data_IF_092577290293
#
_entry.id   IF_092577290293
#
_cell.length_a   1.000
_cell.length_b   1.000
_cell.length_c   1.000
_cell.angle_alpha   90.00
_cell.angle_beta   90.00
_cell.angle_gamma   90.00
#
_symmetry.space_group_name_H-M   'P 1'
#
loop_
_entity.id
_entity.type
_entity.pdbx_description
1 polymer ?
#
# COMPACT_ATOMS: atom_id res chain seq x y z
N UNK A 1 23.98 -3.04 28.39
CA UNK A 1 24.18 -2.75 26.85
C UNK A 1 25.09 -1.36 27.02
N UNK A 2 26.01 -0.88 25.87
CA UNK A 2 26.95 -0.28 25.65
C UNK A 2 26.62 1.06 25.42
N UNK A 3 26.93 2.06 25.80
CA UNK A 3 26.76 3.10 25.67
C UNK A 3 26.02 3.82 23.97
N UNK A 4 26.72 3.03 22.91
CA UNK A 4 26.42 3.09 21.44
C UNK A 4 24.99 2.26 21.30
N UNK A 5 24.91 1.26 22.07
CA UNK A 5 23.62 0.54 21.74
C UNK A 5 22.27 1.45 22.18
N UNK A 6 22.87 2.36 23.24
CA UNK A 6 21.58 3.09 24.22
C UNK A 6 21.22 4.00 22.74
N UNK A 7 22.48 5.04 22.27
CA UNK A 7 22.00 6.31 21.40
C UNK A 7 21.57 5.59 20.66
N UNK A 8 21.93 4.45 19.61
CA UNK A 8 21.26 3.68 18.11
C UNK A 8 19.35 3.27 18.67
N UNK A 9 19.66 3.02 19.79
CA UNK A 9 18.27 2.77 19.97
C UNK A 9 17.22 3.90 20.15
N UNK A 10 17.77 5.05 21.10
CA UNK A 10 16.95 6.57 21.19
C UNK A 10 16.98 6.87 20.15
N UNK A 11 17.92 7.19 19.14
CA UNK A 11 17.63 7.51 17.78
C UNK A 11 16.67 6.89 16.80
N UNK A 12 16.09 5.57 17.22
CA UNK A 12 15.33 4.62 16.03
C UNK A 12 14.13 5.11 17.12
N UNK A 13 14.04 4.90 18.46
CA UNK A 13 13.15 5.25 18.86
C UNK A 13 12.04 6.74 18.54
N UNK A 14 13.01 7.67 18.38
CA UNK A 14 12.53 9.23 17.87
C UNK A 14 12.47 9.03 16.66
N UNK A 15 13.04 8.27 15.41
CA UNK A 15 12.81 8.42 14.27
C UNK A 15 11.45 7.74 13.96
N UNK A 16 10.69 6.52 14.59
CA UNK A 16 9.76 6.25 14.95
C UNK A 16 8.72 7.01 15.44
N UNK A 17 7.97 7.70 16.49
CA UNK A 17 7.89 9.10 17.09
C UNK A 17 7.22 10.37 15.93
N UNK A 18 8.51 10.86 15.23
CA UNK A 18 8.41 11.48 14.29
C UNK A 18 7.59 10.99 12.96
N UNK A 19 7.44 9.65 12.52
CA UNK A 19 6.79 8.89 12.08
C UNK A 19 5.31 8.79 12.24
N UNK A 20 5.07 7.95 13.39
CA UNK A 20 3.77 8.25 14.04
C UNK A 20 3.05 9.54 14.04
N UNK A 21 3.91 10.20 14.24
CA UNK A 21 2.88 11.66 14.92
C UNK A 21 2.50 12.50 13.65
N UNK A 22 3.84 12.13 12.67
CA UNK A 22 2.99 12.76 10.89
C UNK A 22 2.43 12.11 10.30
N UNK A 23 1.76 10.63 10.62
CA UNK A 23 1.06 9.79 9.89
C UNK A 23 -0.54 9.88 10.78
N UNK A 24 -0.46 10.33 11.81
CA UNK A 24 -1.35 10.62 12.76
C UNK A 24 -2.30 12.37 12.27
N UNK A 25 -0.91 13.45 11.54
CA UNK A 25 -1.14 14.44 11.64
C UNK A 25 -1.31 14.87 9.96
N UNK A 26 -0.88 13.74 9.23
CA UNK A 26 -1.31 13.50 7.79
C UNK A 26 -2.71 13.12 7.52
N UNK A 27 -3.33 12.44 8.11
CA UNK A 27 -4.45 11.81 8.21
C UNK A 27 -5.61 12.89 8.58
N UNK A 28 -5.39 13.47 9.68
CA UNK A 28 -6.32 14.74 10.17
C UNK A 28 -6.11 15.99 9.73
N UNK A 29 -5.67 16.07 8.96
CA UNK A 29 -5.17 17.60 8.16
C UNK A 29 -4.88 17.50 6.86
N UNK A 30 -4.67 16.29 6.14
CA UNK A 30 -3.90 16.32 5.20
C UNK A 30 -2.60 16.89 5.25
N UNK A 31 -1.80 16.44 3.81
CA UNK A 31 -0.44 16.58 3.45
C UNK A 31 -0.14 18.02 3.83
N UNK A 32 -0.98 18.76 2.83
CA UNK A 32 -0.48 20.36 2.64
C UNK A 32 -1.03 21.01 4.33
N UNK A 33 -1.85 21.19 4.93
CA UNK A 33 -1.73 21.77 5.94
C UNK A 33 -0.65 21.36 7.12
N UNK A 34 -0.06 20.02 7.32
CA UNK A 34 0.83 19.47 7.94
C UNK A 34 2.30 20.22 8.05
N UNK A 35 2.41 20.65 9.11
CA UNK A 35 3.53 21.07 8.92
C UNK A 35 4.78 20.79 9.79
N UNK A 36 6.40 20.95 9.35
CA UNK A 36 7.44 20.26 10.73
C UNK A 36 7.46 20.91 12.34
N UNK A 37 6.37 21.83 12.06
CA UNK A 37 6.43 22.45 13.54
C UNK A 37 4.95 21.73 14.05
N UNK A 38 4.32 20.90 13.20
CA UNK A 38 2.82 20.79 14.12
C UNK A 38 3.34 19.22 14.66
N UNK A 39 4.63 18.63 13.83
CA UNK A 39 4.93 17.36 13.89
C UNK A 39 5.48 17.40 14.99
N UNK A 40 6.18 18.38 15.26
CA UNK A 40 7.37 18.33 16.30
C UNK A 40 6.70 18.69 18.14
N UNK A 41 5.49 20.03 17.85
CA UNK A 41 4.73 19.95 18.76
C UNK A 41 3.98 18.58 19.44
N UNK A 42 3.67 17.73 18.40
CA UNK A 42 2.75 16.76 19.01
C UNK A 42 3.65 15.76 19.69
N UNK A 43 4.71 15.52 19.78
CA UNK A 43 5.99 14.89 20.51
C UNK A 43 6.69 15.43 21.29
N UNK A 44 6.33 16.83 21.41
CA UNK A 44 6.71 17.82 22.42
C UNK A 44 8.43 18.26 22.12
N UNK A 45 8.80 17.77 21.14
CA UNK A 45 10.25 18.43 20.05
C UNK A 45 10.62 19.86 19.77
N UNK A 46 11.29 20.47 19.62
CA UNK A 46 11.91 21.18 19.06
C UNK A 46 11.99 20.96 17.21
N UNK A 47 11.49 22.00 16.25
CA UNK A 47 11.25 21.39 14.58
C UNK A 47 12.84 21.37 14.72
N UNK A 48 14.02 21.40 14.84
CA UNK A 48 15.57 21.61 14.67
C UNK A 48 16.17 19.92 14.94
N UNK A 49 15.15 19.69 16.26
CA UNK A 49 15.19 17.91 16.47
C UNK A 49 15.19 17.40 15.43
N UNK A 50 14.02 17.90 14.69
CA UNK A 50 12.99 16.85 13.54
C UNK A 50 14.32 17.08 12.17
N UNK A 51 14.56 18.11 12.31
CA UNK A 51 15.72 18.00 10.89
C UNK A 51 16.96 17.51 11.17
N UNK A 52 17.12 16.96 12.04
CA UNK A 52 18.15 15.93 12.16
C UNK A 52 18.33 13.85 11.77
N UNK A 53 16.64 14.20 11.62
CA UNK A 53 16.18 12.82 10.60
C UNK A 53 15.98 12.84 9.47
N UNK A 54 15.05 13.97 9.58
CA UNK A 54 14.45 14.30 8.27
C UNK A 54 14.53 15.31 7.36
N UNK A 55 15.21 16.10 6.38
CA UNK A 55 15.25 17.36 5.89
C UNK A 55 13.91 18.24 5.64
N UNK A 56 12.95 17.15 5.56
CA UNK A 56 11.75 18.46 5.18
C UNK A 56 10.34 17.41 5.10
N UNK A 57 9.18 18.13 5.39
CA UNK A 57 8.16 17.37 5.79
C UNK A 57 8.14 15.72 4.62
N UNK A 58 8.67 16.09 3.29
CA UNK A 58 8.26 15.66 2.35
C UNK A 58 9.13 13.93 2.20
N UNK A 59 10.33 14.56 2.74
CA UNK A 59 10.99 13.00 3.01
C UNK A 59 10.40 12.21 4.41
N UNK A 60 9.68 12.89 5.22
CA UNK A 60 9.00 12.35 6.23
C UNK A 60 8.13 11.06 5.43
N UNK A 61 7.04 12.14 4.67
CA UNK A 61 6.02 11.70 3.85
C UNK A 61 6.69 10.36 3.05
N UNK A 62 7.46 10.27 2.30
CA UNK A 62 8.08 9.27 1.69
C UNK A 62 8.21 8.32 2.52
N UNK A 63 9.10 8.45 3.71
CA UNK A 63 9.36 7.39 4.55
C UNK A 63 8.48 6.22 4.57
N UNK A 64 7.04 6.84 5.78
CA UNK A 64 5.90 6.18 5.80
C UNK A 64 5.43 5.70 4.00
N UNK A 65 5.34 6.12 3.26
CA UNK A 65 4.85 5.49 1.79
C UNK A 65 5.77 4.36 1.65
N UNK A 66 7.44 4.67 1.50
CA UNK A 66 8.26 3.02 1.85
C UNK A 66 7.73 2.09 2.65
N UNK A 67 7.48 2.37 4.16
CA UNK A 67 7.00 1.76 5.02
C UNK A 67 6.09 0.67 4.82
N UNK A 68 4.96 1.43 4.24
CA UNK A 68 3.33 1.07 4.19
C UNK A 68 3.60 -0.21 3.09
N UNK A 69 4.56 0.30 1.84
CA UNK A 69 4.57 -0.49 0.74
C UNK A 69 5.40 -1.70 1.08
N UNK A 70 6.64 -1.59 1.94
CA UNK A 70 7.61 -2.66 2.13
C UNK A 70 6.27 -3.88 2.94
N UNK A 71 5.81 -3.26 4.13
CA UNK A 71 4.62 -3.85 4.94
C UNK A 71 4.04 -4.67 4.20
N UNK A 72 3.08 -4.15 3.07
CA UNK A 72 2.42 -4.92 1.42
C UNK A 72 3.11 -5.67 1.21
N UNK A 73 4.23 -5.61 0.39
CA UNK A 73 5.33 -6.37 0.27
C UNK A 73 5.94 -7.36 0.33
N UNK A 74 6.21 -7.43 2.02
CA UNK A 74 6.80 -8.32 2.98
C UNK A 74 5.24 -9.55 2.87
N UNK A 75 4.11 -8.72 3.13
CA UNK A 75 3.03 -9.75 3.10
C UNK A 75 2.39 -10.52 1.74
N UNK A 76 2.95 -10.06 0.74
CA UNK A 76 3.25 -10.43 -0.54
C UNK A 76 4.08 -11.87 -1.18
N UNK A 77 5.42 -11.56 -0.26
CA UNK A 77 6.50 -12.21 -0.46
C UNK A 77 6.43 -13.74 -0.38
N UNK A 78 5.40 -14.40 0.90
CA UNK A 78 5.36 -15.80 1.04
C UNK A 78 4.70 -16.21 -0.10
N UNK A 79 3.81 -15.33 -1.13
CA UNK A 79 2.92 -15.81 -2.24
C UNK A 79 4.14 -16.24 -3.09
N UNK A 80 4.92 -16.14 -3.53
CA UNK A 80 6.25 -16.28 -4.20
C UNK A 80 6.04 -17.98 -4.38
N UNK A 81 6.16 -18.76 -3.61
CA UNK A 81 5.97 -20.07 -3.18
C UNK A 81 4.56 -20.86 -3.73
N UNK A 82 3.65 -19.88 -4.14
CA UNK A 82 2.15 -20.88 -4.74
C UNK A 82 2.49 -20.70 -6.51
N UNK A 83 2.84 -22.20 -6.41
CA UNK A 83 3.36 -23.38 -8.03
C UNK A 83 1.97 -22.51 -8.80
N UNK A 84 0.99 -22.67 -8.98
CA UNK A 84 0.01 -22.37 -9.73
C UNK A 84 0.03 -20.78 -9.81
N UNK A 85 0.61 -20.09 -11.04
CA UNK A 85 0.16 -18.53 -10.96
C UNK A 85 -0.98 -18.28 -10.99
N UNK A 86 -2.58 -18.57 -11.16
CA UNK A 86 -3.73 -18.31 -11.02
C UNK A 86 -4.18 -18.22 -9.81
N UNK A 87 -3.68 -19.57 -8.74
CA UNK A 87 -3.78 -19.51 -7.27
C UNK A 87 -2.98 -18.24 -6.81
N UNK A 88 -2.37 -18.08 -6.98
CA UNK A 88 -0.60 -17.08 -6.15
C UNK A 88 -1.56 -15.25 -6.67
N UNK A 89 -2.60 -15.68 -7.76
CA UNK A 89 -3.14 -14.41 -7.97
C UNK A 89 -4.52 -14.21 -7.60
N UNK A 90 -5.13 -14.78 -7.45
CA UNK A 90 -6.53 -15.23 -6.27
C UNK A 90 -5.74 -14.92 -5.10
N UNK A 91 -4.65 -15.35 -4.30
CA UNK A 91 -4.31 -15.10 -2.87
C UNK A 91 -3.69 -13.68 -2.73
N UNK A 92 -2.95 -12.99 -3.42
CA UNK A 92 -1.99 -11.47 -3.59
C UNK A 92 -3.66 -11.29 -4.06
N UNK A 93 -4.33 -10.85 -4.59
CA UNK A 93 -6.30 -10.46 -4.53
C UNK A 93 -6.44 -10.26 -2.94
N UNK A 94 -6.45 -11.17 -2.35
CA UNK A 94 -6.75 -11.18 -0.82
C UNK A 94 -6.32 -11.01 0.01
N UNK A 95 -4.70 -10.91 0.22
CA UNK A 95 -3.61 -10.19 0.89
C UNK A 95 -4.13 -8.44 0.51
N UNK A 96 -4.18 -8.44 -0.83
CA UNK A 96 -4.47 -6.56 -0.96
C UNK A 96 -5.67 -6.21 -0.51
N UNK A 97 -6.74 -7.20 -0.34
CA UNK A 97 -7.82 -6.26 0.17
C UNK A 97 -7.68 -6.49 1.65
N UNK A 98 -7.23 -7.51 1.98
CA UNK A 98 -6.98 -8.06 3.62
C UNK A 98 -6.31 -6.54 4.36
N UNK A 99 -5.16 -6.57 3.85
CA UNK A 99 -4.40 -5.22 3.93
C UNK A 99 -4.73 -4.17 4.07
N UNK A 100 -5.90 -3.17 3.07
CA UNK A 100 -6.56 -2.05 2.96
C UNK A 100 -7.22 -2.15 4.18
N UNK A 101 -8.04 -3.30 4.28
CA UNK A 101 -9.06 -3.18 5.74
C UNK A 101 -8.30 -3.29 6.91
N UNK A 102 -7.49 -4.06 7.35
CA UNK A 102 -6.82 -4.00 8.31
C UNK A 102 -6.27 -2.24 8.40
N UNK A 103 -5.66 -2.16 7.29
CA UNK A 103 -4.55 -0.71 7.67
C UNK A 103 -5.30 0.13 6.53
N UNK A 104 -6.13 0.94 6.73
CA UNK A 104 -7.51 1.71 6.27
C UNK A 104 -6.22 3.31 6.59
N UNK A 105 -5.74 3.81 6.97
CA UNK A 105 -4.68 4.91 7.39
C UNK A 105 -3.80 4.53 6.40
N UNK A 106 -2.85 3.30 6.16
CA UNK A 106 -1.95 3.06 5.34
C UNK A 106 -1.89 3.06 3.79
N UNK A 107 -3.61 2.20 3.43
CA UNK A 107 -3.70 2.77 2.68
C UNK A 107 -4.20 3.75 1.78
N UNK A 108 -5.18 5.06 2.76
CA UNK A 108 -5.15 6.35 2.59
C UNK A 108 -3.58 7.13 2.17
N UNK A 109 -2.95 6.78 2.82
CA UNK A 109 -1.90 7.27 2.67
C UNK A 109 -1.07 7.34 1.44
N UNK A 110 -0.95 5.40 1.46
CA UNK A 110 0.08 5.05 -0.11
C UNK A 110 -1.20 5.67 -1.56
N UNK A 111 -2.37 5.82 -1.46
CA UNK A 111 -2.97 5.55 -2.70
C UNK A 111 -3.76 7.16 -3.09
N UNK A 112 -4.49 7.86 -1.63
CA UNK A 112 -6.03 8.39 -1.62
C UNK A 112 -5.59 10.01 -1.86
N UNK A 113 -4.22 9.70 -1.04
CA UNK A 113 -4.13 11.34 -0.32
C UNK A 113 -2.90 12.28 -1.26
N UNK A 114 -3.89 13.47 -1.71
CA UNK A 114 -3.43 14.17 -2.30
C UNK A 114 -2.41 14.62 -1.78
N UNK A 115 -1.07 14.48 -1.59
CA UNK A 115 0.25 14.81 -1.97
C UNK A 115 0.70 14.80 -3.50
N UNK A 116 1.46 15.83 -4.03
CA UNK A 116 1.77 15.64 -5.04
C UNK A 116 3.11 14.76 -5.79
N UNK A 117 2.36 13.96 -6.22
CA UNK A 117 3.69 12.45 -6.57
C UNK A 117 4.66 12.63 -7.49
N UNK A 118 5.00 14.40 -8.10
CA UNK A 118 5.94 14.62 -7.93
C UNK A 118 7.25 14.77 -6.67
N UNK A 119 6.56 14.61 -5.89
CA UNK A 119 7.89 14.81 -4.55
C UNK A 119 8.20 13.12 -4.78
N UNK A 120 7.17 12.43 -4.78
CA UNK A 120 7.71 11.03 -5.12
C UNK A 120 8.55 10.46 -6.27
N UNK A 121 8.49 11.08 -7.58
CA UNK A 121 9.19 10.65 -8.82
C UNK A 121 10.16 12.02 -8.72
N UNK A 122 10.10 12.91 -8.25
CA UNK A 122 11.86 13.90 -8.12
C UNK A 122 12.62 13.07 -7.69
N UNK A 123 12.09 12.64 -6.53
CA UNK A 123 13.32 11.76 -5.47
C UNK A 123 13.97 10.26 -6.49
N UNK A 124 13.15 9.77 -7.21
CA UNK A 124 13.41 8.35 -8.08
C UNK A 124 12.62 7.31 -6.91
N UNK A 125 11.80 6.87 -5.92
CA UNK A 125 11.71 6.90 -4.84
C UNK A 125 10.36 6.33 -5.08
N UNK A 126 10.32 5.38 -6.71
CA UNK A 126 8.84 4.23 -5.63
C UNK A 126 9.52 3.29 -6.23
N UNK A 127 10.75 2.82 -6.13
CA UNK A 127 10.82 1.29 -5.57
C UNK A 127 10.49 0.34 -5.29
N UNK A 128 9.60 0.34 -4.43
CA UNK A 128 8.92 -0.59 -3.56
C UNK A 128 7.61 -0.69 -4.29
N UNK A 129 7.24 0.83 -4.46
CA UNK A 129 5.68 0.24 -5.15
C UNK A 129 5.82 -0.14 -6.40
N UNK A 130 6.97 -0.05 -6.86
CA UNK A 130 7.61 -0.69 -7.99
C UNK A 130 7.60 -2.13 -8.13
N UNK A 131 8.37 -2.30 -7.08
CA UNK A 131 8.71 -3.83 -6.42
C UNK A 131 7.37 -4.29 -6.08
N UNK A 132 6.42 -4.04 -5.55
CA UNK A 132 4.80 -4.47 -5.62
C UNK A 132 4.72 -5.25 -6.74
N UNK A 133 4.17 -4.07 -7.56
CA UNK A 133 3.61 -4.21 -9.14
C UNK A 133 4.57 -5.02 -10.21
N UNK A 134 5.64 -5.37 -10.12
CA UNK A 134 6.23 -6.10 -10.74
C UNK A 134 6.32 -7.67 -9.89
N UNK A 135 5.98 -7.31 -9.00
CA UNK A 135 5.19 -8.93 -8.76
C UNK A 135 3.99 -9.19 -8.83
N UNK A 136 3.64 -8.43 -8.92
CA UNK A 136 1.77 -8.74 -9.73
C UNK A 136 1.91 -9.09 -11.00
N UNK A 137 2.50 -8.14 -12.08
CA UNK A 137 3.45 -8.50 -13.30
C UNK A 137 4.03 -9.79 -14.17
N UNK A 138 4.93 -10.11 -12.81
CA UNK A 138 5.62 -11.13 -12.97
C UNK A 138 4.83 -12.66 -12.84
N UNK A 139 3.86 -12.68 -11.82
CA UNK A 139 2.27 -13.76 -11.97
C UNK A 139 1.96 -13.82 -12.65
N UNK A 140 1.09 -12.52 -13.42
CA UNK A 140 0.67 -12.42 -14.74
C UNK A 140 0.73 -13.14 -15.97
N UNK A 141 2.31 -12.47 -15.99
CA UNK A 141 2.90 -13.33 -17.50
C UNK A 141 3.53 -14.20 -17.40
N UNK A 142 3.34 -15.19 -16.03
CA UNK A 142 3.88 -16.52 -15.96
C UNK A 142 2.38 -17.46 -16.03
N UNK A 143 1.15 -16.80 -15.58
CA UNK A 143 -0.25 -17.13 -16.00
C UNK A 143 -0.42 -17.15 -17.76
N UNK A 144 0.04 -16.52 -18.19
CA UNK A 144 -0.59 -16.11 -19.95
C UNK A 144 0.70 -17.26 -20.21
N UNK A 145 2.04 -17.25 -19.81
CA UNK A 145 2.90 -17.88 -20.48
C UNK A 145 2.23 -19.78 -20.31
N UNK A 146 1.63 -20.07 -19.14
CA UNK A 146 1.03 -21.32 -18.62
C UNK A 146 -0.55 -21.38 -19.70
N UNK A 147 -0.84 -20.21 -20.37
CA UNK A 147 -1.98 -20.53 -20.79
C UNK A 147 -3.30 -20.58 -20.03
N UNK A 148 -2.92 -20.33 -18.52
CA UNK A 148 -4.08 -20.00 -17.81
C UNK A 148 -4.93 -18.72 -18.25
N UNK A 149 -4.28 -17.73 -18.31
CA UNK A 149 -4.66 -16.38 -18.47
C UNK A 149 -4.42 -16.25 -20.01
N UNK A 150 -5.63 -15.55 -20.79
CA UNK A 150 -5.96 -14.66 -22.03
C UNK A 150 -4.53 -13.97 -22.47
N UNK A 151 -4.12 -14.34 -23.54
CA UNK A 151 -2.86 -14.11 -24.28
C UNK A 151 -3.13 -12.50 -24.31
N UNK A 152 -2.48 -11.38 -23.65
CA UNK A 152 -2.43 -9.75 -23.73
C UNK A 152 -1.53 -9.32 -23.61
N UNK A 153 -1.29 -7.69 -23.79
CA UNK A 153 -0.04 -6.95 -22.85
C UNK A 153 0.03 -7.19 -21.74
N UNK A 154 0.75 -7.85 -20.92
CA UNK A 154 1.28 -7.89 -19.30
C UNK A 154 0.93 -7.06 -18.55
N UNK A 155 1.34 -5.41 -18.66
CA UNK A 155 1.25 -4.93 -17.72
C UNK A 155 0.06 -3.56 -17.61
N UNK A 156 -0.60 -4.20 -19.16
CA UNK A 156 -1.96 -3.43 -19.39
C UNK A 156 -2.69 -4.04 -18.89
N UNK A 157 -2.91 -5.72 -18.37
CA UNK A 157 -3.49 -6.22 -17.88
C UNK A 157 -2.98 -6.53 -16.46
N UNK A 158 -1.89 -6.54 -15.80
CA UNK A 158 -1.77 -6.48 -14.78
C UNK A 158 -2.10 -4.94 -14.21
N UNK A 159 -1.86 -4.05 -14.45
CA UNK A 159 -3.17 -2.98 -14.25
C UNK A 159 -4.43 -2.84 -14.14
N UNK A 160 -5.26 -3.39 -15.14
CA UNK A 160 -6.67 -3.92 -15.29
C UNK A 160 -7.20 -4.73 -13.94
N UNK A 161 -6.20 -5.41 -13.63
CA UNK A 161 -6.32 -6.29 -12.06
C UNK A 161 -6.23 -5.82 -10.81
N UNK A 162 -5.07 -4.99 -10.92
CA UNK A 162 -4.80 -3.90 -9.85
C UNK A 162 -5.40 -2.73 -9.79
N UNK A 163 -6.20 -2.27 -10.60
CA UNK A 163 -7.14 -1.92 -10.57
C UNK A 163 -8.75 -1.74 -10.42
N UNK A 164 -8.66 -3.11 -10.83
CA UNK A 164 -10.37 -3.62 -10.20
C UNK A 164 -10.20 -4.15 -8.87
N UNK A 165 -9.24 -5.32 -8.18
CA UNK A 165 -8.87 -5.32 -6.90
C UNK A 165 -8.58 -3.86 -5.96
N UNK A 166 -8.27 -2.92 -6.65
CA UNK A 166 -8.05 -1.56 -5.77
C UNK A 166 -9.24 -0.63 -5.54
N UNK A 167 -9.91 -0.70 -6.76
CA UNK A 167 -11.42 -0.23 -6.85
C UNK A 167 -12.42 -0.71 -5.78
N UNK A 168 -12.03 -2.13 -5.87
CA UNK A 168 -12.92 -3.20 -4.68
C UNK A 168 -12.67 -2.65 -3.25
N UNK A 169 -11.32 -2.35 -2.62
CA UNK A 169 -10.82 -1.52 -1.95
C UNK A 169 -11.30 -0.29 -1.60
N UNK A 170 -10.91 0.59 -2.30
CA UNK A 170 -10.93 2.24 -2.33
C UNK A 170 -12.74 2.41 -1.58
N UNK A 171 -14.02 1.44 -2.51
CA UNK A 171 -15.21 1.51 -2.25
C UNK A 171 -15.70 0.77 -0.87
N UNK A 172 -14.69 -0.07 -0.37
CA UNK A 172 -15.16 -0.45 0.94
C UNK A 172 -14.61 0.57 1.93
N UNK A 173 -13.29 0.79 2.26
CA UNK A 173 -12.75 1.06 2.93
C UNK A 173 -13.31 2.71 2.82
N UNK A 174 -14.09 3.13 2.03
CA UNK A 174 -14.80 4.76 2.02
C UNK A 174 -16.44 4.19 2.30
N UNK A 175 -16.78 3.34 2.23
CA UNK A 175 -18.23 2.94 2.56
C UNK A 175 -19.55 3.50 1.79
N UNK A 176 -18.44 3.28 0.86
CA UNK A 176 -19.21 3.37 -0.57
C UNK A 176 -20.42 2.63 -0.85
N UNK A 177 -19.64 1.58 -1.12
CA UNK A 177 -20.34 0.23 -1.52
C UNK A 177 -21.74 -0.12 -0.52
N UNK A 178 -21.52 -0.22 0.82
CA UNK A 178 -22.57 0.20 1.63
C UNK A 178 -23.72 0.78 1.33
N UNK A 179 -23.70 1.51 0.66
CA UNK A 179 -24.62 2.88 -0.04
C UNK A 179 -25.73 2.49 -0.95
N UNK A 180 -25.05 1.44 -1.85
CA UNK A 180 -25.05 0.77 -2.72
C UNK A 180 -25.87 -0.76 -3.58
N UNK A 181 -25.46 -1.29 -2.19
CA UNK A 181 -25.12 -2.84 -2.51
C UNK A 181 -26.16 -3.39 -1.31
N UNK A 182 -26.91 -4.31 -1.45
CA UNK A 182 -27.50 -4.80 -0.17
C UNK A 182 -26.89 -5.61 0.98
N UNK A 183 -27.63 -4.98 2.28
CA UNK A 183 -26.91 -5.12 3.70
C UNK A 183 -26.48 -6.72 3.63
N UNK A 184 -27.43 -7.22 2.98
CA UNK A 184 -27.14 -9.37 3.11
C UNK A 184 -26.21 -9.57 2.32
N UNK A 185 -25.80 -8.44 1.39
CA UNK A 185 -24.02 -8.93 0.75
C UNK A 185 -22.64 -8.34 1.64
N UNK A 186 -22.81 -7.40 2.31
CA UNK A 186 -22.01 -6.55 3.01
C UNK A 186 -21.07 -7.42 3.58
N UNK A 187 -21.24 -8.60 4.20
CA UNK A 187 -20.39 -9.37 5.19
C UNK A 187 -19.63 -10.48 4.26
N UNK A 188 -19.55 -10.81 2.78
CA UNK A 188 -18.87 -11.54 2.17
C UNK A 188 -18.53 -10.64 0.16
N UNK A 189 -18.90 -9.22 0.59
CA UNK A 189 -19.32 -8.69 -0.84
C UNK A 189 -17.38 -8.96 -1.44
N UNK A 190 -16.56 -8.52 -0.78
CA UNK A 190 -14.88 -8.37 -0.60
C UNK A 190 -14.62 -9.93 -1.73
N UNK A 191 -15.06 -11.06 -0.80
CA UNK A 191 -14.44 -12.02 -1.34
C UNK A 191 -15.53 -12.96 -2.00
N UNK A 192 -16.80 -12.58 -2.32
CA UNK A 192 -17.81 -13.37 -3.68
C UNK A 192 -17.08 -12.48 -4.66
N UNK A 193 -16.86 -11.13 -4.52
CA UNK A 193 -16.57 -10.18 -5.71
C UNK A 193 -15.05 -10.24 -6.32
N UNK A 194 -13.84 -10.66 -5.36
CA UNK A 194 -12.60 -11.10 -5.95
C UNK A 194 -12.80 -12.68 -6.54
N UNK A 195 -13.30 -13.30 -5.77
CA UNK A 195 -13.69 -14.93 -6.41
C UNK A 195 -14.42 -15.41 -7.85
N UNK A 196 -15.63 -14.28 -7.40
CA UNK A 196 -16.22 -13.82 -9.32
C UNK A 196 -15.13 -13.39 -10.21
N UNK A 197 -14.36 -12.30 -9.77
CA UNK A 197 -13.11 -11.71 -10.66
C UNK A 197 -12.45 -12.66 -11.47
N UNK A 198 -11.52 -13.75 -10.19
CA UNK A 198 -10.73 -14.86 -10.74
C UNK A 198 -11.42 -15.69 -11.42
N UNK A 199 -12.62 -16.38 -11.74
CA UNK A 199 -13.82 -16.52 -12.36
C UNK A 199 -13.54 -16.36 -13.90
N UNK A 200 -13.88 -15.29 -14.00
CA UNK A 200 -14.04 -13.94 -15.35
C UNK A 200 -12.49 -14.53 -15.63
N UNK A 201 -11.44 -14.10 -15.02
CA UNK A 201 -10.54 -14.04 -15.29
C UNK A 201 -9.92 -15.78 -15.90
N UNK A 202 -9.93 -16.93 -15.22
CA UNK A 202 -10.54 -18.16 -15.81
C UNK A 202 -10.92 -18.45 -16.99
N UNK A 203 -12.24 -17.85 -17.23
CA UNK A 203 -13.29 -18.03 -18.38
C UNK A 203 -12.90 -17.30 -19.59
N UNK A 204 -11.99 -16.62 -19.28
CA UNK A 204 -11.60 -15.80 -21.19
C UNK A 204 -10.13 -17.34 -21.12
N UNK A 205 -10.41 -17.96 -21.54
CA UNK A 205 -9.25 -19.21 -21.93
C UNK A 205 -9.22 -18.78 -23.11
N UNK A 206 -8.26 -19.17 -24.24
CA UNK A 206 -7.48 -18.67 -25.21
C UNK A 206 -8.25 -19.20 -25.91
#
# INVERSE_FOLDING_TARGET
>A
MGIAARKAKEKEDLRRAILDAARALFLQHGYERTSMRMIAQRIAYSPTTLYLYFKDKDAIFHALHSEAFQLLGGRLAPLAHVADPMERLFAMGRVYLHFALEHPELYDLMFIMEAPMCVVDEMHIWEEGDNVFRVLTATVGEAMKQKKLRKGDVEITSFLIWGTVHGMAALHVRDRCFKVISPEKHEHLLEDGLDLFISWLKGLKP
#
